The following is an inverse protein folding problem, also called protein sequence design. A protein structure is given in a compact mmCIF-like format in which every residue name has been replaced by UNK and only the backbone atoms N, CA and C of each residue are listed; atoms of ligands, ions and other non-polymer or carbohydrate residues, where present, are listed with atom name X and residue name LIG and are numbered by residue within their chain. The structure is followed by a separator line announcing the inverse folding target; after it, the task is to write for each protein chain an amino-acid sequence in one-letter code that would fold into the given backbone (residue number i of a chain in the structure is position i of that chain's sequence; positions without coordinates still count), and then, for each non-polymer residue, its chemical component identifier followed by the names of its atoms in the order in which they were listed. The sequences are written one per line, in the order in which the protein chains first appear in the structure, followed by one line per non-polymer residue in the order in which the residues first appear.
data_IF_231761822549
#
_entry.id   IF_231761822549
#
_cell.length_a   1.000
_cell.length_b   1.000
_cell.length_c   1.000
_cell.angle_alpha   90.00
_cell.angle_beta   90.00
_cell.angle_gamma   90.00
#
_symmetry.space_group_name_H-M   'P 1'
#
loop_
_entity.id
_entity.type
_entity.pdbx_description
1 polymer ?
#
# COMPACT_ATOMS: atom_id res chain seq x y z
N UNK A 1 7.02 -38.97 -14.71
CA UNK A 1 6.53 -37.79 -15.79
C UNK A 1 4.73 -37.59 -15.64
N UNK A 2 4.43 -36.63 -15.04
CA UNK A 2 3.19 -36.14 -15.01
C UNK A 2 2.73 -35.38 -15.97
N UNK A 3 1.20 -35.59 -16.36
CA UNK A 3 0.65 -35.25 -17.56
C UNK A 3 0.35 -33.32 -17.17
N UNK A 4 0.58 -33.16 -18.72
CA UNK A 4 1.13 -31.76 -19.11
C UNK A 4 -0.07 -30.69 -18.52
N UNK A 5 -1.41 -31.72 -18.52
CA UNK A 5 -2.29 -30.92 -18.67
C UNK A 5 -2.82 -29.79 -17.00
N UNK A 6 -2.13 -30.23 -16.03
CA UNK A 6 -2.29 -29.95 -14.92
C UNK A 6 -1.28 -28.66 -14.69
N UNK A 7 0.02 -27.94 -15.49
CA UNK A 7 0.48 -26.72 -15.26
C UNK A 7 -0.22 -25.78 -16.11
N UNK A 8 -0.80 -26.28 -17.31
CA UNK A 8 -1.98 -25.49 -17.95
C UNK A 8 -3.12 -24.87 -16.70
N UNK A 9 -3.65 -25.83 -16.52
CA UNK A 9 -4.78 -25.13 -15.44
C UNK A 9 -3.89 -24.14 -14.30
N UNK A 10 -2.60 -24.44 -13.99
CA UNK A 10 -2.51 -24.03 -12.86
C UNK A 10 -2.04 -22.14 -13.25
N UNK A 11 -1.84 -22.46 -14.66
CA UNK A 11 -1.08 -20.75 -15.48
C UNK A 11 -2.55 -20.11 -15.51
N UNK A 12 -3.96 -20.96 -16.46
CA UNK A 12 -5.24 -20.38 -15.96
C UNK A 12 -5.82 -20.44 -14.93
N UNK A 13 -5.47 -20.79 -13.91
CA UNK A 13 -5.93 -20.51 -12.17
C UNK A 13 -4.89 -19.00 -11.79
N UNK A 14 -3.83 -18.94 -12.26
CA UNK A 14 -3.09 -17.62 -12.27
C UNK A 14 -3.38 -16.16 -12.97
N UNK A 15 -3.81 -16.94 -14.51
CA UNK A 15 -4.26 -16.28 -15.19
C UNK A 15 -6.09 -15.31 -14.86
N UNK A 16 -6.63 -16.15 -14.65
CA UNK A 16 -8.52 -15.92 -14.44
C UNK A 16 -9.28 -15.47 -13.30
N UNK A 17 -8.84 -14.37 -13.23
CA UNK A 17 -9.91 -13.65 -12.05
C UNK A 17 -10.10 -12.19 -12.27
N UNK A 18 -9.83 -11.36 -13.25
CA UNK A 18 -10.19 -10.32 -13.58
C UNK A 18 -10.69 -9.53 -14.72
N UNK A 19 -12.37 -9.78 -14.40
CA UNK A 19 -12.67 -9.06 -15.83
C UNK A 19 -12.67 -7.36 -15.87
N UNK A 20 -13.12 -6.65 -16.71
CA UNK A 20 -12.93 -5.52 -17.38
C UNK A 20 -13.00 -4.63 -16.20
N UNK A 21 -12.64 -4.33 -15.06
CA UNK A 21 -12.54 -3.24 -13.95
C UNK A 21 -12.41 -2.19 -14.63
N UNK A 22 -13.29 -0.88 -14.58
CA UNK A 22 -12.99 0.23 -15.14
C UNK A 22 -11.66 0.80 -14.97
N UNK A 23 -10.75 1.34 -15.55
CA UNK A 23 -9.60 1.49 -15.27
C UNK A 23 -8.98 2.44 -14.64
N UNK A 24 -10.04 3.78 -14.56
CA UNK A 24 -10.10 5.08 -13.73
C UNK A 24 -10.90 4.46 -12.00
N UNK A 25 -11.76 3.25 -11.45
CA UNK A 25 -11.45 3.01 -10.31
C UNK A 25 -10.40 2.80 -10.04
N UNK A 26 -9.47 1.77 -10.51
CA UNK A 26 -8.59 1.07 -10.33
C UNK A 26 -7.14 2.30 -9.74
N UNK A 27 -7.19 3.38 -10.91
CA UNK A 27 -6.62 4.83 -10.74
C UNK A 27 -6.67 5.45 -9.42
N UNK A 28 -8.24 5.59 -9.39
CA UNK A 28 -9.09 6.31 -8.43
C UNK A 28 -8.18 5.60 -7.00
N UNK A 29 -8.27 4.18 -6.84
CA UNK A 29 -7.98 3.29 -5.68
C UNK A 29 -6.81 4.22 -5.27
N UNK A 30 -5.65 4.03 -6.19
CA UNK A 30 -4.28 4.23 -6.20
C UNK A 30 -3.43 5.03 -5.44
N UNK A 31 -4.58 6.17 -6.52
CA UNK A 31 -4.30 7.89 -5.64
C UNK A 31 -4.45 7.95 -4.46
N UNK A 32 -5.63 7.65 -3.84
CA UNK A 32 -6.17 7.76 -2.42
C UNK A 32 -5.09 6.94 -1.78
N UNK A 33 -4.93 5.55 -1.92
CA UNK A 33 -3.74 4.78 -1.05
C UNK A 33 -2.79 5.69 -0.52
N UNK A 34 -1.96 6.28 -2.21
CA UNK A 34 -0.74 6.99 -1.95
C UNK A 34 -0.93 8.04 -1.23
N UNK A 35 -2.18 8.90 -1.09
CA UNK A 35 -2.47 9.95 -0.59
C UNK A 35 -2.65 9.60 0.93
N UNK A 36 -3.54 8.73 1.24
CA UNK A 36 -3.19 8.13 2.77
C UNK A 36 -1.83 7.84 3.18
N UNK A 37 -0.94 7.18 2.42
CA UNK A 37 0.61 6.94 2.83
C UNK A 37 0.79 8.17 3.19
N UNK A 38 1.01 8.71 2.36
CA UNK A 38 1.57 10.14 2.22
C UNK A 38 1.33 11.57 3.57
N UNK A 39 0.29 11.26 4.09
CA UNK A 39 -0.59 11.70 5.11
C UNK A 39 -0.13 11.20 6.20
N UNK A 40 -0.08 9.93 6.16
CA UNK A 40 0.23 8.87 7.42
C UNK A 40 2.11 9.38 7.68
N UNK A 41 2.64 9.59 6.93
CA UNK A 41 3.92 9.82 6.85
C UNK A 41 4.52 11.37 7.31
N UNK A 42 3.52 12.95 6.80
CA UNK A 42 3.06 14.18 7.28
C UNK A 42 3.34 14.20 8.75
N UNK A 43 1.84 12.88 9.56
CA UNK A 43 1.72 13.25 10.67
C UNK A 43 3.20 12.82 11.39
N UNK A 44 3.60 11.59 10.88
CA UNK A 44 4.58 11.44 11.90
C UNK A 44 6.07 12.52 11.94
N UNK A 45 6.20 13.04 10.99
CA UNK A 45 7.20 14.07 10.35
C UNK A 45 7.20 15.19 11.10
N UNK A 46 5.94 15.92 11.08
CA UNK A 46 5.30 17.30 12.20
C UNK A 46 5.35 17.03 13.33
N UNK A 47 4.91 15.59 13.85
CA UNK A 47 5.06 15.34 15.04
C UNK A 47 6.97 15.18 15.62
N UNK A 48 7.30 14.21 15.32
CA UNK A 48 9.06 14.32 15.48
C UNK A 48 9.18 15.92 15.55
N UNK A 49 8.95 17.00 14.98
CA UNK A 49 9.93 18.09 15.17
C UNK A 49 9.16 18.94 16.12
N UNK A 50 7.68 18.71 16.69
CA UNK A 50 7.35 19.73 17.72
C UNK A 50 6.87 18.91 18.80
N UNK A 51 7.36 17.52 19.19
CA UNK A 51 7.76 16.90 20.01
C UNK A 51 7.57 17.52 21.62
N UNK A 52 9.13 18.32 21.08
CA UNK A 52 9.53 19.39 22.55
C UNK A 52 8.32 20.58 23.04
N UNK A 53 8.04 21.65 21.66
CA UNK A 53 7.20 22.60 21.88
C UNK A 53 5.72 21.74 22.65
N UNK A 54 4.74 20.86 21.87
CA UNK A 54 3.67 19.79 22.62
C UNK A 54 4.07 19.57 24.11
N UNK A 55 5.28 19.15 24.50
CA UNK A 55 5.70 18.41 25.95
C UNK A 55 5.66 19.90 27.25
N UNK A 56 5.14 21.23 26.25
CA UNK A 56 5.92 22.44 26.86
C UNK A 56 4.13 22.72 27.21
N UNK A 57 3.46 22.97 25.84
CA UNK A 57 1.76 22.91 25.95
C UNK A 57 1.33 22.33 26.89
N UNK A 58 0.93 21.19 26.69
CA UNK A 58 0.56 19.55 27.48
C UNK A 58 0.84 19.64 28.70
N UNK A 59 0.12 19.45 29.65
CA UNK A 59 0.41 19.40 30.91
C UNK A 59 1.34 18.20 31.42
N UNK A 60 2.52 18.23 30.75
CA UNK A 60 3.00 16.56 30.74
C UNK A 60 3.84 16.51 32.27
N UNK A 61 3.52 15.69 32.94
CA UNK A 61 4.05 14.95 34.53
C UNK A 61 5.01 14.96 34.67
N UNK A 62 6.07 15.04 34.13
CA UNK A 62 7.60 15.51 33.90
C UNK A 62 7.79 16.27 32.59
N UNK A 63 8.57 17.17 32.23
CA UNK A 63 8.83 17.85 31.17
C UNK A 63 10.14 17.52 30.53
N UNK A 64 10.88 16.79 31.58
CA UNK A 64 12.19 16.94 31.62
C UNK A 64 12.30 15.40 31.14
N UNK A 65 11.69 14.50 31.16
CA UNK A 65 12.12 12.81 31.08
C UNK A 65 11.60 12.90 29.23
N UNK A 66 12.93 12.55 28.94
CA UNK A 66 13.39 11.98 27.54
C UNK A 66 12.36 10.72 27.14
N UNK A 67 11.84 10.00 28.47
CA UNK A 67 10.79 8.74 28.39
C UNK A 67 9.76 8.79 27.67
N UNK A 68 9.17 9.97 28.11
CA UNK A 68 7.95 10.41 27.98
C UNK A 68 7.21 11.20 26.36
N UNK A 69 8.75 11.73 26.28
CA UNK A 69 8.41 11.82 24.61
C UNK A 69 8.57 10.94 23.56
N UNK A 70 9.58 9.84 24.31
CA UNK A 70 9.91 9.16 23.58
C UNK A 70 8.45 8.13 23.23
N UNK A 71 7.99 7.78 24.74
CA UNK A 71 6.69 7.02 24.80
C UNK A 71 5.43 7.31 23.94
N UNK A 72 5.09 8.66 23.39
CA UNK A 72 4.15 8.67 22.14
C UNK A 72 4.63 8.75 21.26
N UNK A 73 5.92 8.83 20.35
CA UNK A 73 6.00 8.31 19.08
C UNK A 73 6.25 5.93 19.09
N UNK A 74 6.54 5.57 20.31
CA UNK A 74 6.70 4.33 20.46
C UNK A 74 5.34 3.79 20.80
N UNK A 75 4.19 4.20 21.13
CA UNK A 75 3.03 4.23 21.13
C UNK A 75 2.21 3.82 19.56
N UNK A 76 2.76 4.97 18.72
CA UNK A 76 1.99 5.58 17.64
C UNK A 76 3.04 3.77 16.69
N UNK A 77 4.18 3.70 16.90
CA UNK A 77 5.58 2.78 16.51
C UNK A 77 4.11 0.98 16.66
N UNK A 78 4.17 0.87 18.04
CA UNK A 78 3.50 -0.70 18.34
C UNK A 78 2.10 -1.00 17.93
N UNK A 79 1.65 0.26 18.14
CA UNK A 79 0.15 0.57 17.33
C UNK A 79 0.30 -0.27 15.89
N UNK A 80 1.47 0.74 15.33
CA UNK A 80 1.35 0.01 13.40
C UNK A 80 1.68 -1.34 13.61
N UNK A 81 2.78 -1.70 14.40
CA UNK A 81 3.20 -3.24 14.42
C UNK A 81 2.01 -4.37 14.45
N UNK A 82 1.46 -4.00 15.61
CA UNK A 82 0.53 -4.79 15.96
C UNK A 82 -0.94 -4.57 15.02
N UNK A 83 -0.86 -3.84 14.49
CA UNK A 83 -2.26 -3.49 13.25
C UNK A 83 -1.96 -4.36 12.60
N UNK A 84 -0.58 -4.05 11.27
CA UNK A 84 0.23 -4.74 10.43
C UNK A 84 0.29 -6.39 10.68
N UNK A 85 0.61 -6.84 12.00
CA UNK A 85 0.55 -8.16 11.94
C UNK A 85 -0.83 -8.55 12.12
N UNK A 86 -1.60 -8.13 12.86
CA UNK A 86 -2.61 -8.41 12.62
C UNK A 86 -3.76 -8.41 10.99
N UNK A 87 -3.23 -7.81 10.59
CA UNK A 87 -4.00 -7.54 9.01
C UNK A 87 -3.20 -8.79 8.57
N UNK A 88 -2.07 -8.88 8.59
CA UNK A 88 -0.98 -10.10 8.20
C UNK A 88 -2.02 -11.64 8.39
N UNK A 89 -1.93 -11.58 9.49
CA UNK A 89 -2.74 -13.00 9.68
C UNK A 89 -3.89 -12.92 9.50
N UNK A 90 -5.02 -11.95 8.97
CA UNK A 90 -6.03 -12.16 8.40
C UNK A 90 -6.20 -12.02 7.25
N UNK A 91 -5.37 -11.81 6.09
CA UNK A 91 -5.30 -12.11 4.80
C UNK A 91 -5.08 -13.67 4.72
N UNK A 92 -3.92 -14.37 5.58
CA UNK A 92 -4.31 -15.97 5.34
C UNK A 92 -5.74 -16.57 5.73
N UNK A 93 -6.63 -16.06 6.27
CA UNK A 93 -8.07 -17.01 5.65
C UNK A 93 -8.80 -15.49 4.65
N UNK A 94 -8.33 -15.80 3.44
CA UNK A 94 -8.86 -15.70 2.67
C UNK A 94 -11.37 -15.20 2.40
N UNK A 95 -10.97 -14.14 2.88
CA UNK A 95 -12.35 -13.61 2.74
C UNK A 95 -12.50 -12.22 2.76
N UNK A 96 -11.45 -11.07 3.23
CA UNK A 96 -11.53 -10.16 3.31
C UNK A 96 -11.20 -9.12 2.25
N UNK A 97 -12.21 -8.43 1.20
CA UNK A 97 -11.29 -7.68 -0.08
C UNK A 97 -10.83 -6.42 0.07
N UNK A 98 -9.96 -6.25 -0.24
CA UNK A 98 -8.49 -5.38 -0.42
C UNK A 98 -8.96 -3.66 -0.27
N UNK A 99 -9.88 -3.57 -1.01
CA UNK A 99 -10.54 -2.52 -1.19
C UNK A 99 -11.16 -1.32 0.28
N UNK A 100 -12.47 -2.59 1.25
CA UNK A 100 -12.94 -1.96 2.13
C UNK A 100 -11.94 -1.56 3.21
N UNK A 101 -10.54 -2.21 3.06
CA UNK A 101 -9.39 -2.33 4.17
C UNK A 101 -8.75 -1.12 4.14
N UNK A 102 -8.35 -1.15 2.49
CA UNK A 102 -7.43 0.50 2.67
C UNK A 102 -8.63 1.70 2.81
N UNK A 103 -10.09 2.09 2.56
CA UNK A 103 -10.70 2.97 3.15
C UNK A 103 -10.74 2.75 4.68
N UNK A 104 -11.08 1.64 5.70
CA UNK A 104 -11.23 1.71 6.80
C UNK A 104 -9.66 1.84 7.12
N UNK A 105 -8.68 1.61 6.81
CA UNK A 105 -7.26 2.54 7.50
C UNK A 105 -7.25 3.61 7.29
N UNK A 106 -7.69 4.55 6.51
CA UNK A 106 -7.43 5.83 6.00
C UNK A 106 -8.79 6.73 6.93
N UNK A 107 -9.88 6.06 7.16
CA UNK A 107 -10.63 7.00 7.89
C UNK A 107 -10.33 6.86 9.31
N UNK A 108 -9.72 4.99 10.08
CA UNK A 108 -9.27 5.04 11.16
C UNK A 108 -8.23 5.93 11.34
N UNK A 109 -7.24 6.29 10.30
CA UNK A 109 -6.12 7.50 10.53
C UNK A 109 -6.94 9.00 10.42
N UNK A 110 -7.72 9.10 9.45
CA UNK A 110 -8.58 10.78 9.68
C UNK A 110 -8.81 10.35 11.04
N UNK A 111 -9.85 9.73 11.81
CA UNK A 111 -10.78 9.60 13.55
C UNK A 111 -9.09 9.37 14.26
N UNK A 112 -8.51 9.41 14.11
CA UNK A 112 -7.09 9.23 15.29
C UNK A 112 -6.68 10.48 15.12
N UNK A 113 -6.53 11.16 14.25
CA UNK A 113 -5.33 12.47 13.85
C UNK A 113 -6.27 14.05 14.73
N UNK A 114 -7.75 14.03 13.82
CA UNK A 114 -8.98 14.85 14.51
C UNK A 114 -8.97 14.64 16.04
N UNK A 115 -8.81 13.24 16.46
CA UNK A 115 -8.64 13.03 18.11
C UNK A 115 -7.42 13.96 18.93
N UNK A 116 -6.08 13.18 17.63
CA UNK A 116 -4.62 13.96 18.38
C UNK A 116 -5.01 15.63 18.44
N UNK A 117 -6.01 16.36 17.28
CA UNK A 117 -6.27 17.80 17.76
C UNK A 117 -7.21 18.40 18.78
N UNK A 118 -7.84 17.44 19.07
CA UNK A 118 -8.74 18.05 20.47
C UNK A 118 -8.32 17.24 21.93
N UNK A 119 -7.18 16.48 21.46
CA UNK A 119 -6.20 16.24 23.20
C UNK A 119 -5.88 17.69 24.00
N UNK A 120 -6.26 17.51 25.16
CA UNK A 120 -5.72 18.77 25.93
C UNK A 120 -4.79 17.94 27.36
N UNK A 121 -4.77 16.73 27.48
CA UNK A 121 -4.09 15.72 28.13
C UNK A 121 -3.43 14.92 28.15
N UNK A 122 -1.93 14.33 28.76
CA UNK A 122 -1.22 13.52 27.83
C UNK A 122 -1.46 12.42 27.36
N UNK A 123 -2.34 11.97 28.32
CA UNK A 123 -3.24 10.42 27.91
C UNK A 123 -4.23 10.36 27.03
N UNK A 124 -4.92 11.23 26.70
CA UNK A 124 -5.41 11.56 25.58
C UNK A 124 -4.51 11.37 24.28
N UNK A 125 -3.42 12.26 24.54
CA UNK A 125 -2.41 12.04 23.19
C UNK A 125 -1.62 11.36 22.45
N UNK A 126 -1.55 10.50 24.23
CA UNK A 126 -1.21 9.07 23.75
C UNK A 126 -2.29 7.80 22.67
N UNK A 127 -3.56 8.15 23.47
CA UNK A 127 -4.73 7.01 22.92
C UNK A 127 -5.10 7.63 21.52
N UNK A 128 -5.40 8.82 21.36
CA UNK A 128 -4.97 9.19 19.97
C UNK A 128 -3.95 9.10 18.76
N UNK A 129 -3.13 8.99 19.41
CA UNK A 129 -1.34 8.26 18.40
C UNK A 129 -1.96 6.63 18.37
N UNK A 130 -2.23 6.41 19.21
CA UNK A 130 -2.23 4.50 19.33
C UNK A 130 -3.42 4.39 18.18
N UNK A 131 -4.54 4.91 18.00
CA UNK A 131 -5.58 5.16 16.96
C UNK A 131 -4.65 5.49 15.30
N UNK A 132 -4.40 6.60 15.51
CA UNK A 132 -3.38 6.96 14.39
C UNK A 132 -2.65 5.99 13.65
N UNK A 133 -1.74 5.20 14.79
CA UNK A 133 -0.91 4.47 15.01
C UNK A 133 -1.43 2.78 13.94
N UNK A 134 -2.40 2.58 14.67
CA UNK A 134 -3.54 1.68 13.93
C UNK A 134 -3.63 1.34 12.46
N UNK A 135 -4.27 2.82 12.25
CA UNK A 135 -4.52 3.14 10.71
C UNK A 135 -3.18 3.44 9.56
N UNK A 136 -2.50 3.82 10.51
CA UNK A 136 -1.08 3.59 9.35
C UNK A 136 -0.71 2.46 8.95
N UNK A 137 -0.48 1.19 9.95
CA UNK A 137 -0.37 0.14 9.81
C UNK A 137 -1.62 -0.43 8.68
N UNK A 138 -2.37 -0.38 8.95
CA UNK A 138 -3.88 -1.03 7.82
C UNK A 138 -2.89 -0.35 6.45
N UNK A 139 -2.66 0.47 6.12
CA UNK A 139 -2.30 1.68 4.91
C UNK A 139 -1.24 0.77 4.31
N UNK A 140 0.11 1.25 5.33
CA UNK A 140 1.49 0.48 4.59
C UNK A 140 1.21 -1.09 4.23
N UNK A 141 0.19 -2.19 4.83
CA UNK A 141 0.58 -3.51 4.70
C UNK A 141 -0.72 -3.20 3.18
N UNK A 142 -1.36 -2.96 3.04
CA UNK A 142 -2.52 -3.06 1.50
C UNK A 142 -2.10 -2.06 0.29
N UNK A 143 -1.32 -0.84 0.56
CA UNK A 143 -0.41 -0.58 -0.31
C UNK A 143 0.25 -1.14 -0.92
N UNK A 144 1.60 -1.73 -0.82
CA UNK A 144 2.36 -2.55 -1.82
C UNK A 144 1.65 -3.98 -2.48
N UNK A 145 0.64 -4.21 -1.88
CA UNK A 145 0.04 -5.43 -2.18
C UNK A 145 -1.20 -4.79 -3.23
N UNK A 146 -1.41 -3.58 -3.25
CA UNK A 146 -2.44 -2.96 -4.33
C UNK A 146 -1.57 -2.77 -5.09
N UNK A 147 0.02 -1.88 -5.34
CA UNK A 147 0.97 -1.57 -6.09
C UNK A 147 1.30 -3.13 -7.26
N UNK A 148 1.20 -4.30 -6.50
CA UNK A 148 1.86 -5.54 -7.51
C UNK A 148 0.91 -5.68 -7.97
N UNK A 149 -0.96 -5.75 -7.24
CA UNK A 149 -1.79 -6.09 -8.08
C UNK A 149 -2.06 -4.91 -9.35
N UNK A 150 -1.21 -3.89 -9.34
CA UNK A 150 -1.78 -2.76 -10.21
C UNK A 150 -0.60 -2.81 -11.58
N UNK A 151 1.04 -3.26 -10.99
CA UNK A 151 2.11 -3.78 -11.63
C UNK A 151 1.43 -4.90 -12.78
N UNK A 152 0.74 -5.56 -12.31
CA UNK A 152 0.71 -6.69 -12.97
C UNK A 152 -0.87 -6.97 -13.96
N UNK A 153 -1.89 -5.61 -13.67
CA UNK A 153 -3.43 -4.64 -14.45
C UNK A 153 -2.14 -3.88 -15.56
N UNK A 154 -1.58 -2.94 -15.47
CA UNK A 154 -0.41 -1.91 -16.38
C UNK A 154 0.59 -3.08 -17.21
N UNK A 155 0.44 -4.37 -16.91
CA UNK A 155 1.69 -4.98 -17.59
C UNK A 155 0.62 -5.41 -18.88
N UNK A 156 -0.76 -5.33 -18.53
CA UNK A 156 -1.91 -5.82 -19.54
C UNK A 156 -2.40 -4.78 -20.61
N UNK A 157 -2.34 -3.43 -19.38
CA UNK A 157 -2.52 -2.20 -20.29
C UNK A 157 -1.80 -1.78 -21.41
N UNK A 158 -0.18 -1.61 -20.25
CA UNK A 158 0.51 -1.02 -21.64
C UNK A 158 0.75 -2.24 -22.89
N UNK A 159 0.54 -3.59 -22.93
CA UNK A 159 0.62 -4.82 -23.64
C UNK A 159 -0.98 -4.49 -24.46
N UNK A 160 -1.84 -3.50 -24.25
CA UNK A 160 -2.97 -3.46 -24.89
C UNK A 160 -2.48 -2.04 -25.65
N UNK A 161 -2.28 -0.92 -25.46
CA UNK A 161 -2.00 0.35 -26.45
C UNK A 161 -0.38 0.00 -26.91
N UNK A 162 0.61 -0.63 -26.46
CA UNK A 162 1.65 -0.16 -27.41
C UNK A 162 1.95 -1.51 -28.36
N UNK A 163 0.59 -2.50 -28.29
CA UNK A 163 0.04 -4.04 -29.11
C UNK A 163 0.28 -3.67 -30.74
N UNK A 164 0.01 -2.53 -30.99
CA UNK A 164 -0.07 -2.37 -32.47
C UNK A 164 1.23 -2.59 -33.06
N UNK A 165 1.83 -1.90 -32.19
CA UNK A 165 3.59 -1.24 -32.78
C UNK A 165 4.98 -2.13 -32.37
N UNK A 166 4.34 -2.98 -31.70
CA UNK A 166 5.62 -4.43 -31.35
C UNK A 166 5.52 -5.18 -31.98
N UNK A 167 4.40 -5.68 -32.72
CA UNK A 167 4.07 -7.02 -33.22
C UNK A 167 5.31 -6.95 -34.25
N UNK A 168 6.34 -7.56 -34.12
CA UNK A 168 7.32 -8.20 -34.85
C UNK A 168 6.49 -9.07 -35.52
N UNK A 169 5.93 -9.10 -37.04
CA UNK A 169 5.57 -9.97 -38.05
C UNK A 169 6.12 -11.27 -37.82
N UNK A 170 6.82 -11.90 -36.88
CA UNK A 170 7.48 -13.65 -37.50
C UNK A 170 6.27 -14.20 -38.56
N UNK A 171 6.66 -13.70 -39.58
CA UNK A 171 6.66 -14.58 -40.82
C UNK A 171 7.35 -15.58 -40.50
N UNK A 172 6.44 -16.53 -40.16
CA UNK A 172 7.38 -18.24 -40.67
C UNK A 172 6.95 -18.15 -41.88
N UNK A 173 7.70 -17.59 -43.14
CA UNK A 173 7.62 -18.60 -44.43
C UNK A 173 9.10 -20.10 -43.97
N UNK A 174 8.30 -21.15 -44.23
CA UNK A 174 8.84 -22.29 -44.50
C UNK A 174 10.43 -22.03 -45.40
N UNK A 175 11.26 -22.39 -44.91
CA UNK A 175 13.01 -22.39 -45.05
C UNK A 175 13.46 -22.19 -44.22
N UNK A 176 14.66 -23.50 -43.59
CA UNK A 176 15.91 -23.00 -42.47
C UNK A 176 16.63 -21.93 -42.34
N UNK A 177 16.30 -20.67 -42.36
CA UNK A 177 17.45 -19.12 -41.87
C UNK A 177 16.56 -18.31 -41.33
N UNK A 178 16.63 -18.42 -40.19
CA UNK A 178 16.12 -17.09 -39.25
C UNK A 178 17.01 -15.69 -39.08
N UNK A 179 17.45 -15.29 -40.11
CA UNK A 179 18.39 -14.17 -40.31
C UNK A 179 18.12 -13.12 -39.62
N UNK A 180 18.71 -12.34 -38.40
CA UNK A 180 18.11 -11.42 -37.59
C UNK A 180 18.87 -10.06 -38.79
N UNK A 181 17.47 -9.98 -39.24
CA UNK A 181 18.61 -8.23 -39.49
C UNK A 181 18.81 -7.21 -38.31
N UNK A 182 19.94 -6.96 -38.13
CA UNK A 182 19.48 -5.79 -37.15
C UNK A 182 19.79 -4.65 -38.08
N UNK A 183 18.72 -3.65 -37.57
CA UNK A 183 18.93 -2.28 -39.25
C UNK A 183 19.75 -1.29 -37.68
N UNK A 184 21.31 -1.26 -38.29
CA UNK A 184 22.25 -0.22 -37.72
C UNK A 184 21.84 0.91 -38.99
N UNK A 185 21.75 1.99 -38.44
CA UNK A 185 21.14 2.88 -38.86
C UNK A 185 22.67 3.75 -38.83
N UNK A 186 23.72 3.69 -39.44
CA UNK A 186 24.34 4.78 -39.59
C UNK A 186 26.25 4.26 -40.88
#
# INVERSE_FOLDING_TARGET
MLPTNTQQDVLDLSQGRGGPRSSWTMTSLMVIGLLGTAMAGYDTAVVSGTIDFMAESLKFPRKDDTFQRTAVVASTTICAMLSACAQVLSTTGQSFGRRPVLCAGILLHFVGTTMCVFATEYWFLIAGRSVVGLGAGFIFVVLPMYLGECSAASSRVCRGEFGPLYRPRASCGGDSECILTGTSAR
#
